data_IF_136815792539
#
_entry.id   IF_136815792539
#
_cell.length_a   1.000
_cell.length_b   1.000
_cell.length_c   1.000
_cell.angle_alpha   90.00
_cell.angle_beta   90.00
_cell.angle_gamma   90.00
#
_symmetry.space_group_name_H-M   'P 1'
#
loop_
_entity.id
_entity.type
_entity.pdbx_description
1 polymer ?
#
# COMPACT_ATOMS: atom_id res chain seq x y z
N UNK A 1 -29.28 4.32 50.36
CA UNK A 1 -28.37 4.85 50.04
C UNK A 1 -27.60 4.51 49.08
N UNK A 2 -27.99 4.58 47.65
CA UNK A 2 -27.42 4.26 46.44
C UNK A 2 -26.05 3.72 46.23
N UNK A 3 -26.03 2.55 45.55
CA UNK A 3 -24.58 1.60 45.50
C UNK A 3 -23.56 1.85 45.07
N UNK A 4 -22.51 2.26 45.71
CA UNK A 4 -21.19 2.83 45.26
C UNK A 4 -21.13 2.24 44.06
N UNK A 5 -20.61 2.84 42.78
CA UNK A 5 -20.01 2.08 41.51
C UNK A 5 -18.78 1.47 41.67
N UNK A 6 -19.01 -0.26 41.75
CA UNK A 6 -18.48 -1.37 41.68
C UNK A 6 -17.44 -1.04 40.23
N UNK A 7 -16.77 -0.54 40.08
CA UNK A 7 -15.89 -0.74 38.79
C UNK A 7 -14.87 -0.08 38.64
N UNK A 8 -14.17 0.34 39.71
CA UNK A 8 -12.80 1.30 39.64
C UNK A 8 -11.34 0.28 39.65
N UNK A 9 -11.68 -1.33 40.71
CA UNK A 9 -10.70 -1.84 41.22
C UNK A 9 -9.87 -2.41 39.85
N UNK A 10 -10.05 -3.16 38.93
CA UNK A 10 -9.39 -3.47 38.00
C UNK A 10 -8.53 -3.00 36.93
N UNK A 11 -8.87 -1.56 36.56
CA UNK A 11 -8.37 -0.62 36.26
C UNK A 11 -7.18 -0.70 36.95
N UNK A 12 -7.27 -0.21 38.22
CA UNK A 12 -6.21 0.04 39.35
C UNK A 12 -5.15 -1.17 39.43
N UNK A 13 -5.89 -2.36 39.90
CA UNK A 13 -5.26 -3.58 39.30
C UNK A 13 -3.97 -3.41 38.06
N UNK A 14 -4.99 -3.88 37.11
CA UNK A 14 -4.35 -3.98 35.87
C UNK A 14 -2.81 -2.63 36.03
N UNK A 15 -3.32 -1.83 35.73
CA UNK A 15 -2.05 -0.90 35.97
C UNK A 15 -0.99 -0.94 36.85
N UNK A 16 -1.25 -1.28 37.76
CA UNK A 16 -0.21 -2.08 39.18
C UNK A 16 0.41 -3.27 38.66
N UNK A 17 -0.40 -4.07 37.71
CA UNK A 17 0.35 -5.32 37.70
C UNK A 17 1.04 -5.12 36.13
N UNK A 18 0.98 -4.50 35.30
CA UNK A 18 1.72 -4.14 34.07
C UNK A 18 3.26 -2.54 34.51
N UNK A 19 3.00 -2.13 35.72
CA UNK A 19 4.29 -1.43 36.16
C UNK A 19 5.20 -2.52 36.83
N UNK A 20 4.68 -3.24 37.51
CA UNK A 20 5.44 -4.58 38.43
C UNK A 20 6.06 -5.89 37.55
N UNK A 21 5.10 -6.01 36.22
CA UNK A 21 5.63 -7.01 35.82
C UNK A 21 6.24 -6.68 34.33
N UNK A 22 5.63 -5.83 33.61
CA UNK A 22 5.96 -5.29 32.15
C UNK A 22 6.87 -4.47 32.33
N UNK A 23 6.88 -3.57 32.65
CA UNK A 23 7.67 -2.42 32.74
C UNK A 23 8.92 -2.38 33.49
N UNK A 24 10.02 -3.62 33.87
CA UNK A 24 10.92 -4.14 34.62
C UNK A 24 12.01 -4.59 33.26
N UNK A 25 10.86 -5.14 32.48
CA UNK A 25 11.60 -5.66 31.53
C UNK A 25 12.35 -4.73 30.09
N UNK A 26 11.90 -3.64 30.49
CA UNK A 26 12.65 -2.57 29.63
C UNK A 26 14.20 -1.60 30.27
N UNK A 27 15.26 -2.48 30.05
CA UNK A 27 16.39 -2.53 30.64
C UNK A 27 17.44 -1.10 29.99
N UNK A 28 18.05 -0.85 30.65
CA UNK A 28 18.85 0.36 30.10
C UNK A 28 18.78 0.46 28.79
N UNK A 29 19.00 -0.52 27.96
CA UNK A 29 19.24 -0.61 26.23
C UNK A 29 17.97 -0.24 25.67
N UNK A 30 16.99 -0.24 26.18
CA UNK A 30 15.50 -0.54 25.78
C UNK A 30 14.90 0.81 26.20
N UNK A 31 14.07 1.87 24.83
CA UNK A 31 13.56 2.20 24.39
C UNK A 31 11.56 1.51 24.86
N UNK A 32 10.98 2.58 24.66
CA UNK A 32 8.98 2.21 24.56
C UNK A 32 8.57 3.49 23.59
N UNK A 33 7.43 2.91 23.00
CA UNK A 33 6.82 4.32 22.21
C UNK A 33 5.28 3.88 22.19
N UNK A 34 4.71 4.81 22.28
CA UNK A 34 2.79 4.33 22.52
C UNK A 34 2.61 4.91 21.10
N UNK A 35 1.57 4.66 20.53
CA UNK A 35 1.22 5.07 20.02
C UNK A 35 -0.21 4.49 18.90
N UNK A 36 -1.23 4.88 18.03
CA UNK A 36 -3.02 4.25 18.07
C UNK A 36 -2.23 4.70 16.59
N UNK A 37 -3.21 4.03 15.63
CA UNK A 37 -3.63 4.20 14.72
C UNK A 37 -5.51 3.96 14.33
N UNK A 38 -5.66 4.92 13.54
CA UNK A 38 -7.31 5.16 13.85
C UNK A 38 -7.70 5.41 11.94
N UNK A 39 -8.90 4.00 12.13
CA UNK A 39 -9.75 4.46 10.73
C UNK A 39 -10.80 5.59 10.34
N UNK A 40 -10.05 6.87 10.30
CA UNK A 40 -10.88 7.84 9.75
C UNK A 40 -11.37 7.31 8.41
N UNK A 41 -12.69 7.27 8.10
CA UNK A 41 -13.53 6.52 6.89
C UNK A 41 -14.94 8.14 7.23
N UNK A 42 -15.06 7.89 5.80
CA UNK A 42 -16.55 8.56 5.67
C UNK A 42 -17.89 7.84 6.52
N UNK A 43 -18.93 8.87 6.99
CA UNK A 43 -19.77 8.24 8.07
C UNK A 43 -20.18 6.81 7.24
N UNK A 44 -20.90 7.23 5.92
CA UNK A 44 -21.30 5.62 5.44
C UNK A 44 -20.18 4.61 5.19
N UNK A 45 -19.10 4.46 5.88
CA UNK A 45 -18.12 3.26 5.35
C UNK A 45 -17.99 2.87 6.79
N UNK A 46 -18.04 3.40 8.18
CA UNK A 46 -17.63 2.90 9.20
C UNK A 46 -18.22 1.50 9.27
N UNK A 47 -18.95 1.24 8.82
CA UNK A 47 -19.23 -0.83 9.01
C UNK A 47 -18.14 -1.48 7.91
N UNK A 48 -17.96 -1.19 6.99
CA UNK A 48 -16.65 -1.52 6.67
C UNK A 48 -15.51 -1.68 7.23
N UNK A 49 -14.77 -0.19 7.58
CA UNK A 49 -13.44 -0.36 8.73
C UNK A 49 -14.10 -0.99 9.70
N UNK A 50 -14.90 -1.20 10.51
CA UNK A 50 -14.78 -2.30 11.47
C UNK A 50 -15.15 -3.58 11.51
N UNK A 51 -15.56 -4.33 9.64
CA UNK A 51 -15.61 -5.63 9.25
C UNK A 51 -13.93 -6.15 8.91
N UNK A 52 -13.12 -5.23 8.77
CA UNK A 52 -12.01 -5.46 8.25
C UNK A 52 -10.48 -4.60 9.22
N UNK A 53 -10.87 -4.41 10.59
CA UNK A 53 -9.85 -4.30 11.69
C UNK A 53 -9.50 -5.26 12.27
N UNK A 54 -9.80 -6.94 11.76
CA UNK A 54 -9.03 -7.70 12.43
C UNK A 54 -7.86 -8.07 11.19
N UNK A 55 -8.16 -7.94 9.93
CA UNK A 55 -7.24 -7.70 8.83
C UNK A 55 -6.01 -7.18 8.93
N UNK A 56 -6.72 -5.67 9.38
CA UNK A 56 -5.73 -4.50 9.31
C UNK A 56 -5.11 -4.98 10.90
N UNK A 57 -5.42 -5.16 11.47
CA UNK A 57 -4.06 -5.79 12.67
C UNK A 57 -3.60 -6.34 12.39
N UNK A 58 -4.08 -7.60 11.94
CA UNK A 58 -2.36 -8.54 11.53
C UNK A 58 -1.88 -8.44 10.97
N UNK A 59 -2.04 -7.46 9.70
CA UNK A 59 -1.07 -7.07 8.86
C UNK A 59 -0.38 -6.16 9.51
N UNK A 60 -0.66 -4.95 10.22
CA UNK A 60 0.22 -4.18 11.54
C UNK A 60 0.58 -4.84 12.53
N UNK A 61 0.37 -6.03 12.73
CA UNK A 61 1.18 -6.71 13.94
C UNK A 61 2.22 -7.49 13.23
N UNK A 62 2.29 -7.89 12.08
CA UNK A 62 3.37 -8.59 11.52
C UNK A 62 3.87 -7.58 10.85
N UNK A 63 3.73 -6.15 10.47
CA UNK A 63 4.87 -4.73 10.30
C UNK A 63 5.58 -4.57 11.37
N UNK A 64 5.01 -4.74 12.86
CA UNK A 64 5.35 -4.33 13.73
C UNK A 64 6.44 -5.08 14.35
N UNK A 65 6.27 -6.50 13.80
CA UNK A 65 6.95 -8.04 14.21
C UNK A 65 8.20 -7.72 13.37
N UNK A 66 7.96 -7.26 12.07
CA UNK A 66 9.14 -7.25 11.28
C UNK A 66 10.32 -6.37 11.07
N UNK A 67 9.76 -4.94 12.49
CA UNK A 67 10.63 -3.69 12.64
C UNK A 67 12.48 -4.27 13.26
N UNK A 68 13.14 -3.99 12.51
CA UNK A 68 14.81 -4.07 13.16
C UNK A 68 14.45 -3.34 14.56
N UNK A 69 15.07 -4.26 15.73
CA UNK A 69 15.43 -4.00 16.96
C UNK A 69 13.94 -3.72 18.06
N UNK A 70 12.95 -4.25 17.12
CA UNK A 70 11.40 -4.83 18.50
C UNK A 70 11.94 -5.69 19.08
N UNK A 71 11.71 -5.84 20.35
CA UNK A 71 11.77 -6.99 21.28
C UNK A 71 10.24 -7.65 21.61
N UNK A 72 9.44 -6.96 21.53
CA UNK A 72 8.20 -7.25 22.18
C UNK A 72 7.42 -6.02 22.01
N UNK A 73 5.83 -6.10 21.56
CA UNK A 73 5.10 -5.40 21.82
C UNK A 73 3.40 -5.80 22.22
N UNK A 74 2.94 -4.56 22.55
CA UNK A 74 1.15 -4.75 23.15
C UNK A 74 0.74 -4.41 21.40
N UNK A 75 -0.62 -4.81 20.82
CA UNK A 75 -1.22 -4.61 19.89
C UNK A 75 -3.15 -5.01 20.63
N UNK A 76 -3.74 -3.69 20.85
CA UNK A 76 -4.91 -3.41 21.20
C UNK A 76 -5.78 -2.81 20.39
N UNK A 77 -6.95 -3.64 19.99
CA UNK A 77 -8.32 -3.04 19.13
C UNK A 77 -9.21 -1.99 19.98
N UNK A 78 -9.35 -0.35 19.87
CA UNK A 78 -9.95 0.45 20.15
C UNK A 78 -10.51 1.27 19.39
N UNK A 79 -11.14 2.21 19.88
CA UNK A 79 -11.76 2.96 19.35
C UNK A 79 -11.98 4.23 19.55
N UNK A 80 -12.17 5.44 18.92
CA UNK A 80 -12.05 7.05 18.64
C UNK A 80 -12.98 7.88 18.32
N UNK A 81 -13.55 8.32 19.36
CA UNK A 81 -14.99 9.25 19.15
C UNK A 81 -14.73 10.08 17.95
N UNK A 82 -16.06 10.13 17.09
CA UNK A 82 -15.80 10.88 16.10
C UNK A 82 -16.05 12.58 17.32
N UNK A 83 -15.36 13.56 17.24
CA UNK A 83 -15.77 14.58 17.74
C UNK A 83 -16.92 15.54 16.66
N UNK A 84 -18.30 15.46 17.05
CA UNK A 84 -19.07 16.18 16.50
C UNK A 84 -18.55 18.02 16.78
N UNK A 85 -18.58 18.64 16.19
CA UNK A 85 -18.38 19.91 16.01
C UNK A 85 -19.88 20.33 15.86
N UNK A 86 -20.06 20.87 17.57
CA UNK A 86 -21.22 21.72 17.67
C UNK A 86 -21.97 22.22 16.36
N UNK A 87 -23.30 21.86 16.12
CA UNK A 87 -24.00 22.69 15.32
C UNK A 87 -25.31 22.21 16.33
N UNK A 88 -25.39 23.18 16.92
CA UNK A 88 -26.41 23.90 17.23
C UNK A 88 -27.63 23.71 16.15
N UNK A 89 -28.41 22.55 16.47
CA UNK A 89 -29.99 23.32 15.72
C UNK A 89 -30.67 22.21 15.66
N UNK A 90 -31.84 21.43 16.22
CA UNK A 90 -33.53 21.26 16.11
C UNK A 90 -33.25 20.09 16.59
N UNK A 91 -34.54 19.91 17.69
CA UNK A 91 -35.39 18.64 18.18
C UNK A 91 -35.37 17.57 17.30
N UNK A 92 -34.94 16.49 17.45
CA UNK A 92 -35.42 15.26 17.47
C UNK A 92 -34.63 13.86 17.99
N UNK A 93 -35.63 13.22 19.03
CA UNK A 93 -34.99 12.19 19.45
C UNK A 93 -34.95 11.42 18.77
N UNK A 94 -33.39 11.01 18.21
CA UNK A 94 -33.35 9.81 17.63
C UNK A 94 -31.87 9.44 18.23
N UNK A 95 -32.06 8.50 18.98
CA UNK A 95 -30.90 7.66 19.55
C UNK A 95 -29.76 7.47 18.59
N UNK A 96 -29.13 8.22 18.32
CA UNK A 96 -27.94 8.56 17.82
C UNK A 96 -26.70 7.92 18.75
N UNK A 97 -26.22 6.71 18.71
CA UNK A 97 -25.23 5.89 19.16
C UNK A 97 -24.11 6.70 18.97
N UNK A 98 -23.43 7.47 19.55
CA UNK A 98 -21.58 8.09 18.57
C UNK A 98 -21.32 7.27 17.99
N UNK A 99 -21.26 7.49 16.95
CA UNK A 99 -20.05 7.06 15.81
C UNK A 99 -18.62 6.86 16.46
N UNK A 100 -18.23 6.06 16.97
CA UNK A 100 -17.05 5.84 16.77
C UNK A 100 -16.00 5.01 15.45
N UNK A 101 -14.72 5.96 15.54
CA UNK A 101 -13.76 5.03 14.27
C UNK A 101 -13.06 3.60 14.99
N UNK A 102 -12.98 2.58 14.43
CA UNK A 102 -11.88 1.62 14.80
C UNK A 102 -10.77 2.32 14.89
N UNK A 103 -9.75 1.77 15.79
CA UNK A 103 -8.36 1.84 15.61
C UNK A 103 -7.79 0.67 16.34
N UNK A 104 -6.39 0.61 16.06
CA UNK A 104 -5.41 -0.41 16.86
C UNK A 104 -4.09 0.95 17.86
N UNK A 105 -4.26 0.59 18.65
CA UNK A 105 -3.34 1.01 20.27
C UNK A 105 -1.84 0.18 19.84
N UNK A 106 -0.88 0.57 20.48
CA UNK A 106 0.42 -0.08 19.93
C UNK A 106 1.15 0.51 21.41
N UNK A 107 1.65 -0.13 22.26
CA UNK A 107 3.10 -0.17 23.39
C UNK A 107 4.11 -1.09 22.73
N UNK A 108 4.99 -0.66 21.73
CA UNK A 108 6.40 -1.29 21.64
C UNK A 108 7.49 -1.12 22.17
N UNK A 109 8.46 -1.93 22.50
CA UNK A 109 9.59 -1.64 23.15
C UNK A 109 10.86 -2.08 22.35
N UNK A 110 11.50 -1.13 21.80
CA UNK A 110 12.65 -1.23 21.42
C UNK A 110 14.13 -1.17 21.50
N UNK A 111 15.03 -1.65 20.94
CA UNK A 111 16.06 -1.29 21.10
C UNK A 111 16.80 0.18 20.76
N UNK A 112 17.73 0.94 21.96
CA UNK A 112 18.02 2.19 21.35
C UNK A 112 18.69 2.60 20.63
N UNK A 113 19.96 1.76 20.24
CA UNK A 113 20.84 1.57 18.94
C UNK A 113 20.01 1.65 17.79
N UNK A 114 18.86 0.47 17.62
CA UNK A 114 18.21 0.59 16.71
C UNK A 114 17.74 1.18 15.70
N UNK A 115 17.61 1.28 14.35
CA UNK A 115 16.93 2.03 13.53
C UNK A 115 15.46 2.19 13.38
N UNK A 116 14.68 1.62 14.67
CA UNK A 116 13.59 2.04 14.94
C UNK A 116 13.26 3.67 15.28
N UNK A 117 13.63 4.15 14.04
CA UNK A 117 13.30 5.51 14.36
C UNK A 117 11.91 5.80 14.48
N UNK A 118 11.56 6.17 15.35
CA UNK A 118 9.85 6.56 15.52
C UNK A 118 9.18 6.73 14.47
N UNK A 119 9.89 7.56 13.97
CA UNK A 119 9.63 8.30 12.58
C UNK A 119 8.92 7.28 11.67
N UNK A 120 9.70 6.17 11.46
CA UNK A 120 9.44 4.82 10.28
C UNK A 120 8.64 4.08 10.86
N UNK A 121 8.41 3.75 12.65
CA UNK A 121 7.27 2.74 12.88
C UNK A 121 5.98 4.09 12.29
N UNK A 122 5.81 5.06 12.50
CA UNK A 122 4.75 5.78 11.79
C UNK A 122 4.24 6.14 10.82
N UNK A 123 5.59 6.12 10.31
CA UNK A 123 5.17 6.28 8.23
C UNK A 123 4.84 4.77 7.95
N UNK A 124 5.16 4.08 8.58
CA UNK A 124 4.92 2.34 8.13
C UNK A 124 3.16 2.34 8.59
N UNK A 125 2.80 2.75 9.63
CA UNK A 125 1.47 2.36 10.31
C UNK A 125 0.65 3.48 9.78
N UNK A 126 1.11 4.44 9.28
CA UNK A 126 0.39 5.41 8.49
C UNK A 126 0.19 5.10 7.02
N UNK A 127 1.27 4.57 5.95
CA UNK A 127 1.12 4.21 4.60
C UNK A 127 0.26 3.06 4.69
N UNK A 128 -0.79 2.45 5.66
CA UNK A 128 -1.85 1.39 5.13
C UNK A 128 -3.45 1.81 5.07
N UNK A 129 -3.34 2.91 4.87
CA UNK A 129 -4.96 3.41 4.42
C UNK A 129 -5.65 3.95 5.98
N UNK A 130 -4.92 4.43 6.84
CA UNK A 130 -5.47 4.88 7.93
C UNK A 130 -4.96 6.55 8.85
N UNK A 131 -6.18 7.27 7.96
CA UNK A 131 -5.82 8.35 8.41
C UNK A 131 -6.40 8.73 9.92
N UNK A 132 -5.00 8.75 10.91
CA UNK A 132 -5.42 8.67 12.28
C UNK A 132 -4.23 10.03 12.80
N UNK A 133 -4.94 10.79 13.79
CA UNK A 133 -3.88 11.71 14.81
C UNK A 133 -2.98 10.66 15.51
N UNK A 134 -1.92 10.46 15.24
CA UNK A 134 -0.56 10.04 16.19
C UNK A 134 -0.38 10.68 17.79
N UNK A 135 -1.25 10.48 18.23
CA UNK A 135 -0.51 10.83 19.82
C UNK A 135 0.66 9.99 20.57
N UNK A 136 1.94 10.81 20.19
CA UNK A 136 3.12 10.27 20.80
C UNK A 136 3.18 10.61 22.01
N UNK A 137 4.02 9.21 23.01
CA UNK A 137 4.54 9.60 24.16
C UNK A 137 5.33 8.75 23.92
N UNK A 138 6.82 9.11 24.11
CA UNK A 138 8.23 8.61 24.47
C UNK A 138 8.47 8.26 25.86
N UNK A 139 9.19 7.38 25.85
CA UNK A 139 9.83 6.73 27.36
C UNK A 139 11.21 6.78 27.82
N UNK A 140 11.63 7.52 28.33
CA UNK A 140 13.37 7.51 28.36
C UNK A 140 13.78 7.01 29.42
N UNK A 141 14.87 6.13 29.63
CA UNK A 141 15.12 5.56 31.02
C UNK A 141 16.60 6.78 31.13
N UNK A 142 16.15 7.94 32.07
CA UNK A 142 17.12 8.53 32.72
C UNK A 142 17.30 8.37 33.71
N UNK A 143 18.52 8.67 34.52
CA UNK A 143 19.12 8.39 35.97
C UNK A 143 18.65 8.85 37.27
N UNK A 144 17.35 9.55 36.96
CA UNK A 144 16.18 10.20 37.50
C UNK A 144 15.13 9.98 37.49
N UNK A 145 14.30 9.28 38.71
CA UNK A 145 12.98 9.51 39.10
C UNK A 145 12.07 8.34 38.69
N UNK A 146 10.82 8.07 39.40
CA UNK A 146 9.94 7.24 39.49
C UNK A 146 8.69 7.72 38.28
N UNK A 147 9.13 9.26 37.91
CA UNK A 147 7.80 9.64 37.35
C UNK A 147 8.17 9.29 35.79
N UNK A 148 9.05 9.25 35.40
CA UNK A 148 8.98 8.30 34.10
C UNK A 148 8.32 6.96 34.00
N UNK A 149 8.46 6.35 34.91
CA UNK A 149 7.89 4.90 34.22
C UNK A 149 6.67 4.95 34.97
N UNK A 150 6.32 5.66 35.97
CA UNK A 150 4.91 6.32 36.07
C UNK A 150 3.90 6.70 34.67
N UNK A 151 4.90 7.71 33.61
CA UNK A 151 4.22 7.87 32.64
C UNK A 151 4.18 7.02 31.67
N UNK A 152 5.20 5.98 31.74
CA UNK A 152 5.15 4.82 30.95
C UNK A 152 4.13 4.00 31.43
N UNK A 153 3.78 3.61 32.72
CA UNK A 153 2.55 2.33 33.06
C UNK A 153 1.24 3.13 32.54
N UNK A 154 1.32 4.17 32.92
CA UNK A 154 -0.18 5.23 32.31
C UNK A 154 -0.33 4.71 30.69
N UNK A 155 0.72 5.79 30.09
CA UNK A 155 0.84 4.83 28.41
C UNK A 155 0.75 3.60 28.11
N UNK A 156 1.16 2.53 28.35
CA UNK A 156 0.46 1.15 28.72
C UNK A 156 -0.82 0.94 28.95
N UNK A 157 -1.14 1.09 29.83
CA UNK A 157 -2.53 1.10 30.63
C UNK A 157 -3.54 2.19 29.20
N UNK A 158 -2.87 3.16 28.93
CA UNK A 158 -4.02 3.38 27.87
C UNK A 158 -4.28 2.91 26.38
N UNK A 159 -3.05 1.61 26.56
CA UNK A 159 -2.96 0.50 25.09
C UNK A 159 -4.35 -0.35 25.19
N UNK A 160 -3.93 -0.87 26.46
CA UNK A 160 -4.39 -1.97 26.90
C UNK A 160 -6.00 -1.71 27.67
N UNK A 161 -6.40 -0.56 27.34
CA UNK A 161 -7.43 -0.23 28.27
C UNK A 161 -8.84 -0.78 27.97
N UNK A 162 -8.83 -1.27 26.77
CA UNK A 162 -10.14 -1.53 26.00
C UNK A 162 -10.46 -3.43 26.45
N UNK A 163 -9.19 -4.15 26.36
CA UNK A 163 -9.10 -5.02 26.39
C UNK A 163 -10.11 -5.92 26.86
N UNK A 164 -11.26 -5.62 27.54
CA UNK A 164 -12.52 -6.52 28.26
C UNK A 164 -13.29 -5.71 27.63
N UNK A 165 -13.90 -4.53 26.89
CA UNK A 165 -14.60 -3.93 26.36
C UNK A 165 -15.36 -4.74 25.25
N UNK A 166 -16.81 -5.16 25.60
CA UNK A 166 -17.75 -5.95 24.99
C UNK A 166 -17.72 -5.49 23.67
N UNK A 167 -18.38 -3.80 23.56
CA UNK A 167 -18.36 -3.69 22.36
C UNK A 167 -17.47 -3.26 21.18
N UNK A 168 -16.29 -3.72 21.82
CA UNK A 168 -14.74 -3.64 20.64
C UNK A 168 -14.83 -5.56 20.70
N UNK A 169 -15.00 -6.25 21.67
CA UNK A 169 -14.74 -7.92 21.33
C UNK A 169 -16.11 -8.54 20.57
N UNK A 170 -17.38 -7.69 20.24
CA UNK A 170 -18.41 -7.88 19.70
C UNK A 170 -17.82 -7.29 18.17
N UNK A 171 -17.32 -6.06 17.80
CA UNK A 171 -16.72 -5.72 16.35
C UNK A 171 -15.59 -6.73 16.02
N UNK A 172 -14.82 -7.30 17.24
CA UNK A 172 -13.68 -8.27 16.88
C UNK A 172 -14.34 -9.60 15.98
N UNK A 173 -15.25 -9.70 16.52
CA UNK A 173 -15.97 -11.23 16.28
C UNK A 173 -16.70 -11.20 14.74
N UNK A 174 -17.25 -10.00 14.50
CA UNK A 174 -18.06 -9.96 13.37
C UNK A 174 -17.00 -9.53 12.29
N UNK A 175 -15.74 -8.58 12.67
CA UNK A 175 -14.64 -8.31 11.86
C UNK A 175 -14.00 -10.58 11.32
N UNK A 176 -13.85 -10.98 12.29
CA UNK A 176 -13.33 -11.87 12.49
C UNK A 176 -13.93 -13.17 11.29
N UNK A 177 -15.29 -12.96 11.67
CA UNK A 177 -16.37 -13.93 10.41
C UNK A 177 -16.74 -13.52 9.42
N UNK A 178 -16.35 -11.77 9.39
CA UNK A 178 -16.58 -11.05 7.70
C UNK A 178 -15.23 -11.32 7.23
N UNK A 179 -13.88 -11.66 8.01
CA UNK A 179 -12.40 -11.81 7.08
C UNK A 179 -12.72 -13.08 6.39
N UNK A 180 -13.31 -14.58 7.67
CA UNK A 180 -13.22 -15.85 7.63
C UNK A 180 -14.08 -15.55 6.01
N UNK A 181 -15.15 -15.79 5.95
CA UNK A 181 -15.90 -15.47 4.88
C UNK A 181 -15.35 -14.83 3.41
N UNK A 182 -15.05 -13.53 3.63
CA UNK A 182 -14.22 -13.03 2.23
C UNK A 182 -12.74 -13.63 1.98
N UNK A 183 -12.05 -14.70 2.85
CA UNK A 183 -11.06 -15.46 2.51
C UNK A 183 -11.25 -16.53 1.53
N UNK A 184 -12.59 -16.57 1.66
CA UNK A 184 -13.39 -18.07 1.05
C UNK A 184 -13.45 -17.87 -0.43
N UNK A 185 -12.68 -18.39 -1.73
CA UNK A 185 -12.78 -17.88 -2.67
C UNK A 185 -14.30 -17.89 -3.47
N UNK A 186 -14.70 -17.39 -4.36
CA UNK A 186 -16.23 -17.65 -4.78
C UNK A 186 -16.06 -19.11 -5.26
N UNK A 187 -16.89 -19.56 -5.41
CA UNK A 187 -17.14 -20.71 -5.68
C UNK A 187 -17.28 -21.08 -7.12
N UNK A 188 -16.34 -21.09 -7.79
CA UNK A 188 -16.30 -21.49 -9.43
C UNK A 188 -17.25 -22.71 -9.55
N UNK A 189 -18.04 -22.83 -10.14
CA UNK A 189 -19.19 -24.42 -10.32
C UNK A 189 -18.52 -25.11 -11.00
N UNK A 190 -17.14 -25.12 -11.73
CA UNK A 190 -16.60 -26.07 -12.47
C UNK A 190 -15.09 -26.28 -11.44
N UNK A 191 -15.33 -27.40 -10.96
CA UNK A 191 -14.37 -28.57 -11.05
C UNK A 191 -14.46 -29.66 -10.09
N UNK A 192 -14.57 -30.99 -10.10
CA UNK A 192 -14.62 -32.38 -9.54
C UNK A 192 -13.80 -32.94 -9.37
N UNK A 193 -12.61 -33.15 -8.19
CA UNK A 193 -12.08 -34.30 -7.43
C UNK A 193 -10.55 -33.43 -7.29
N UNK A 194 -10.42 -33.83 -5.91
CA UNK A 194 -9.25 -34.04 -5.04
C UNK A 194 -7.78 -33.54 -5.79
N UNK A 195 -7.40 -31.85 -4.75
CA UNK A 195 -5.93 -31.83 -4.16
C UNK A 195 -6.83 -31.38 -3.22
N UNK A 196 -6.43 -31.37 -2.02
CA UNK A 196 -6.73 -30.98 -0.31
C UNK A 196 -5.51 -29.56 -0.42
N UNK A 197 -5.50 -28.44 -0.85
CA UNK A 197 -4.67 -27.69 0.29
C UNK A 197 -4.32 -27.42 1.49
N UNK A 198 -3.01 -26.90 1.36
CA UNK A 198 -2.50 -26.97 2.90
C UNK A 198 -3.40 -25.61 3.33
N UNK A 199 -4.24 -25.67 4.19
CA UNK A 199 -4.76 -24.74 4.81
C UNK A 199 -3.78 -23.83 5.57
N UNK A 200 -2.92 -22.28 5.09
CA UNK A 200 -2.94 -21.74 6.53
C UNK A 200 -3.55 -21.19 7.34
N UNK A 201 -3.39 -21.91 8.79
CA UNK A 201 -4.34 -21.10 9.47
C UNK A 201 -4.42 -19.64 9.62
N UNK A 202 -5.04 -18.79 8.71
CA UNK A 202 -5.38 -17.45 9.16
C UNK A 202 -6.49 -17.46 10.68
N UNK A 203 -5.25 -17.54 11.02
CA UNK A 203 -6.17 -17.21 12.93
C UNK A 203 -6.21 -15.84 12.93
N UNK A 204 -7.08 -15.37 13.31
CA UNK A 204 -7.42 -13.99 14.09
C UNK A 204 -7.43 -14.42 15.58
N UNK A 205 -6.64 -13.61 16.09
CA UNK A 205 -7.49 -13.04 17.40
C UNK A 205 -8.41 -12.55 18.15
N UNK A 206 -8.81 -13.79 18.66
CA UNK A 206 -11.01 -13.08 19.43
C UNK A 206 -10.68 -12.28 20.43
N UNK A 207 -9.80 -12.21 20.70
CA UNK A 207 -9.25 -11.04 21.82
C UNK A 207 -9.40 -9.63 21.37
N UNK A 208 -9.51 -8.76 22.01
CA UNK A 208 -9.04 -7.57 21.46
C UNK A 208 -7.67 -6.78 21.92
N UNK A 209 -6.82 -7.76 22.97
CA UNK A 209 -5.21 -7.07 23.32
C UNK A 209 -4.31 -8.92 23.11
N UNK A 210 -3.29 -8.16 22.19
CA UNK A 210 -2.31 -9.31 21.88
C UNK A 210 -0.81 -8.72 22.36
N UNK A 211 0.08 -9.68 23.09
CA UNK A 211 1.22 -9.33 23.24
C UNK A 211 2.13 -10.11 21.91
N UNK A 212 3.26 -9.81 21.98
CA UNK A 212 4.08 -10.80 20.77
C UNK A 212 5.43 -10.02 21.05
N UNK A 213 5.81 -11.40 20.88
CA UNK A 213 7.09 -11.51 20.99
C UNK A 213 7.95 -11.75 20.07
N UNK A 214 8.88 -10.72 19.83
CA UNK A 214 9.74 -10.80 18.20
C UNK A 214 10.70 -11.44 18.80
N UNK A 215 11.75 -10.86 19.42
CA UNK A 215 12.89 -11.48 19.80
C UNK A 215 12.98 -12.64 21.31
N UNK A 216 12.59 -13.91 20.82
CA UNK A 216 12.27 -14.99 21.50
C UNK A 216 12.96 -15.23 22.51
N UNK A 217 14.49 -15.51 22.04
CA UNK A 217 15.34 -16.01 22.90
C UNK A 217 16.15 -14.99 24.02
N UNK A 218 15.34 -13.84 24.03
CA UNK A 218 15.88 -12.91 25.51
C UNK A 218 14.90 -12.68 26.48
N UNK A 219 13.15 -12.44 25.52
CA UNK A 219 12.16 -11.98 25.82
C UNK A 219 10.79 -13.38 26.50
N UNK A 220 11.29 -14.33 25.60
CA UNK A 220 9.67 -15.65 25.56
C UNK A 220 9.48 -15.67 27.10
N UNK A 221 10.69 -16.71 28.03
CA UNK A 221 9.84 -16.81 29.14
C UNK A 221 9.57 -15.78 30.24
N UNK A 222 10.49 -14.51 29.97
CA UNK A 222 10.21 -13.33 30.66
C UNK A 222 9.01 -12.86 30.47
N UNK A 223 8.28 -12.13 29.15
CA UNK A 223 7.01 -12.28 28.95
C UNK A 223 6.22 -12.91 29.41
N UNK A 224 5.96 -14.22 28.69
CA UNK A 224 5.63 -15.41 29.11
C UNK A 224 5.05 -15.66 30.84
N UNK A 225 5.92 -15.22 31.67
CA UNK A 225 5.63 -15.02 33.14
C UNK A 225 5.15 -13.83 33.41
N UNK A 226 5.47 -12.76 32.72
CA UNK A 226 4.69 -11.57 33.12
C UNK A 226 2.93 -11.97 32.77
N UNK A 227 2.90 -12.31 31.80
CA UNK A 227 1.65 -12.25 30.96
C UNK A 227 0.75 -13.37 32.12
N UNK A 228 1.00 -14.42 32.67
CA UNK A 228 0.43 -15.36 33.30
C UNK A 228 0.19 -14.40 34.73
N UNK A 229 0.99 -13.41 35.01
CA UNK A 229 0.75 -12.53 36.29
C UNK A 229 -0.66 -11.70 35.82
N UNK A 230 -0.34 -11.13 34.48
CA UNK A 230 -1.35 -10.36 33.93
C UNK A 230 -2.37 -11.12 33.89
N UNK A 231 -3.00 -12.08 33.31
CA UNK A 231 -4.08 -12.78 33.27
C UNK A 231 -4.44 -13.19 34.92
N UNK A 232 -3.84 -13.34 35.60
CA UNK A 232 -4.29 -13.87 37.10
C UNK A 232 -5.13 -12.51 37.56
N UNK A 233 -4.45 -10.96 37.48
CA UNK A 233 -4.40 -9.75 37.77
C UNK A 233 -6.09 -9.19 36.73
N UNK A 234 -6.74 -9.89 35.68
CA UNK A 234 -7.76 -9.70 35.05
C UNK A 234 -7.39 -9.18 33.81
N UNK A 235 -6.08 -9.10 33.03
CA UNK A 235 -6.08 -8.72 31.73
C UNK A 235 -6.35 -9.87 30.78
N UNK A 236 -7.10 -10.14 30.22
CA UNK A 236 -7.13 -10.46 28.76
C UNK A 236 -6.92 -10.39 27.41
N UNK A 237 -5.07 -11.25 27.41
CA UNK A 237 -4.57 -11.30 26.38
C UNK A 237 -4.03 -12.27 26.39
N UNK A 238 -4.16 -12.34 24.15
CA UNK A 238 -3.54 -13.33 23.80
C UNK A 238 -1.75 -13.16 23.24
N UNK A 239 -0.98 -14.42 23.84
CA UNK A 239 0.36 -14.09 23.74
C UNK A 239 0.80 -15.04 22.12
N UNK A 240 0.81 -13.98 21.08
CA UNK A 240 1.37 -14.58 20.17
C UNK A 240 2.74 -14.74 20.03
N UNK A 241 3.30 -16.09 19.25
CA UNK A 241 4.29 -16.65 19.43
C UNK A 241 4.74 -16.12 17.45
N UNK A 242 5.98 -14.88 17.65
CA UNK A 242 6.61 -14.76 16.94
C UNK A 242 7.31 -15.80 16.00
N UNK A 243 7.15 -16.77 14.80
CA UNK A 243 8.18 -17.74 14.47
C UNK A 243 8.99 -16.71 13.73
N UNK A 244 10.25 -16.83 14.37
CA UNK A 244 11.94 -15.88 13.38
C UNK A 244 12.43 -17.13 13.22
N UNK A 245 12.07 -17.86 12.11
CA UNK A 245 12.90 -18.94 11.14
C UNK A 245 14.84 -17.73 11.48
N UNK A 246 15.53 -18.51 12.17
CA UNK A 246 17.21 -18.13 12.04
C UNK A 246 17.53 -18.97 10.78
N UNK A 247 18.07 -18.09 10.48
CA UNK A 247 18.99 -19.24 8.37
C UNK A 247 20.06 -19.15 9.17
N UNK A 248 21.14 -20.17 9.11
CA UNK A 248 22.11 -20.11 9.48
C UNK A 248 23.14 -19.63 7.89
N UNK A 249 24.16 -18.72 8.29
CA UNK A 249 25.01 -17.95 7.54
C UNK A 249 25.92 -18.88 6.43
N UNK A 250 25.84 -18.65 5.27
CA UNK A 250 26.95 -19.19 4.90
C UNK A 250 27.81 -17.56 4.06
N UNK A 251 28.88 -17.76 3.90
CA UNK A 251 30.15 -16.38 4.11
C UNK A 251 30.08 -16.01 2.70
N UNK A 252 29.12 -14.83 2.54
CA UNK A 252 30.00 -14.21 0.91
C UNK A 252 29.85 -12.62 1.25
N UNK A 253 31.15 -11.82 1.28
CA UNK A 253 31.59 -11.05 1.43
C UNK A 253 31.55 -9.67 0.01
N UNK A 254 30.35 -8.86 0.15
CA UNK A 254 30.03 -7.24 -0.32
C UNK A 254 29.38 -6.75 0.09
N UNK A 255 30.39 -5.73 0.28
CA UNK A 255 29.44 -4.65 1.08
C UNK A 255 28.22 -4.01 0.85
N UNK A 256 27.67 -4.68 0.55
CA UNK A 256 26.16 -3.36 0.21
C UNK A 256 25.14 -4.33 -0.28
N UNK A 257 24.63 -4.96 0.70
CA UNK A 257 23.05 -5.53 0.88
C UNK A 257 22.16 -4.99 -0.14
N UNK A 258 21.95 -3.75 0.20
CA UNK A 258 21.04 -3.11 -0.67
C UNK A 258 21.48 -3.10 -2.67
N UNK A 259 22.30 -2.94 -3.13
CA UNK A 259 23.11 -3.40 -4.05
C UNK A 259 22.57 -4.84 -4.55
N UNK A 260 22.97 -5.90 -3.98
CA UNK A 260 22.36 -6.92 -3.67
C UNK A 260 21.03 -7.65 -4.10
N UNK A 261 20.55 -7.12 -2.61
CA UNK A 261 18.78 -6.97 -2.91
C UNK A 261 18.25 -6.17 -4.75
N UNK A 262 19.14 -5.26 -4.93
CA UNK A 262 18.54 -4.08 -6.44
C UNK A 262 18.87 -5.25 -7.09
N UNK A 263 20.18 -6.17 -7.54
CA UNK A 263 20.27 -6.84 -8.89
C UNK A 263 19.05 -8.30 -8.63
N UNK A 264 18.68 -8.47 -7.41
CA UNK A 264 17.83 -9.55 -7.09
C UNK A 264 16.39 -8.87 -8.01
N UNK A 265 16.07 -7.90 -7.43
CA UNK A 265 14.60 -7.59 -7.78
C UNK A 265 14.84 -6.87 -9.62
N UNK A 266 15.90 -6.61 -10.31
CA UNK A 266 16.12 -6.56 -11.60
C UNK A 266 16.04 -7.72 -12.51
N UNK A 267 16.46 -8.96 -11.70
CA UNK A 267 16.28 -10.37 -11.85
C UNK A 267 15.10 -10.87 -12.41
N UNK A 268 14.25 -10.00 -11.23
CA UNK A 268 12.49 -10.66 -10.78
C UNK A 268 11.91 -9.79 -12.24
N UNK A 269 11.71 -8.52 -12.20
CA UNK A 269 11.60 -7.73 -12.86
C UNK A 269 11.97 -8.40 -14.39
N UNK A 270 13.30 -8.85 -15.24
CA UNK A 270 13.09 -9.52 -16.45
C UNK A 270 12.84 -10.69 -16.21
N UNK A 271 12.47 -11.71 -15.52
CA UNK A 271 12.12 -12.96 -15.16
C UNK A 271 10.35 -12.76 -15.79
N UNK A 272 9.47 -11.52 -15.34
CA UNK A 272 8.46 -11.39 -15.30
C UNK A 272 7.96 -10.75 -16.53
N UNK A 273 8.66 -10.58 -17.57
CA UNK A 273 8.84 -9.68 -18.47
C UNK A 273 8.59 -7.82 -18.34
N UNK A 274 8.72 -7.54 -17.25
CA UNK A 274 8.81 -6.50 -16.43
C UNK A 274 9.75 -5.60 -17.07
N UNK A 275 9.77 -3.86 -16.49
CA UNK A 275 10.96 -2.95 -17.01
C UNK A 275 10.70 -1.94 -16.19
N UNK A 276 11.91 -0.77 -15.95
CA UNK A 276 11.94 0.07 -14.91
C UNK A 276 11.74 1.49 -16.40
N UNK A 277 11.43 2.21 -16.38
CA UNK A 277 11.34 3.43 -16.97
C UNK A 277 10.90 4.88 -16.11
N UNK A 278 11.64 5.41 -15.63
CA UNK A 278 11.41 6.96 -14.95
C UNK A 278 10.53 7.16 -13.40
N UNK A 279 10.89 6.10 -12.75
CA UNK A 279 10.35 5.72 -11.71
C UNK A 279 8.89 5.07 -11.74
N UNK A 280 8.70 4.22 -13.11
CA UNK A 280 7.60 3.56 -12.96
C UNK A 280 8.00 2.20 -13.40
N UNK A 281 6.99 1.20 -13.10
CA UNK A 281 6.92 -0.10 -14.00
C UNK A 281 6.06 -0.23 -14.99
N UNK A 282 6.85 -0.88 -15.70
CA UNK A 282 5.72 -1.66 -17.13
C UNK A 282 6.14 -2.97 -17.60
N UNK A 283 4.97 -3.18 -18.44
CA UNK A 283 4.80 -4.71 -18.48
C UNK A 283 4.37 -5.33 -19.72
N UNK A 284 4.66 -6.30 -20.52
CA UNK A 284 4.35 -6.76 -22.07
C UNK A 284 2.98 -7.11 -21.53
N UNK A 285 2.67 -6.54 -22.84
CA UNK A 285 0.98 -7.08 -22.95
C UNK A 285 1.04 -8.50 -23.07
N UNK A 286 -0.39 -8.86 -23.21
CA UNK A 286 -0.49 -10.51 -23.96
C UNK A 286 -0.49 -10.15 -25.80
N UNK A 287 0.14 -11.19 -26.25
CA UNK A 287 -0.11 -10.37 -27.88
C UNK A 287 1.44 -9.61 -28.19
N UNK A 288 1.71 -9.10 -27.34
CA UNK A 288 3.23 -8.25 -27.48
C UNK A 288 4.32 -8.82 -27.42
N UNK A 289 5.63 -8.91 -28.17
CA UNK A 289 6.60 -9.35 -28.59
C UNK A 289 7.79 -7.87 -28.15
N UNK A 290 7.38 -6.93 -28.34
CA UNK A 290 7.97 -6.01 -28.38
C UNK A 290 8.03 -4.88 -27.18
N UNK A 291 6.58 -4.29 -26.59
CA UNK A 291 5.99 -3.26 -26.54
C UNK A 291 5.80 -3.44 -24.96
N UNK A 292 6.11 -2.30 -23.87
CA UNK A 292 5.96 -2.33 -22.97
C UNK A 292 4.62 -1.26 -22.81
N UNK A 293 3.70 -1.66 -21.45
CA UNK A 293 2.52 -0.72 -21.02
C UNK A 293 2.98 -0.50 -19.63
N UNK A 294 2.62 0.88 -19.33
CA UNK A 294 2.54 1.33 -17.96
C UNK A 294 1.55 0.03 -17.11
N UNK A 295 2.02 -0.63 -15.99
CA UNK A 295 1.89 -1.02 -15.21
C UNK A 295 1.18 -0.17 -13.53
N UNK A 296 2.13 0.26 -13.09
CA UNK A 296 2.09 0.75 -11.43
C UNK A 296 3.79 1.84 -11.40
N UNK A 297 3.94 2.18 -10.18
CA UNK A 297 4.92 2.93 -9.84
C UNK A 297 5.88 1.95 -9.33
N UNK A 298 6.82 2.23 -8.78
CA UNK A 298 7.61 1.04 -8.21
C UNK A 298 7.80 1.05 -6.95
N UNK A 299 7.08 2.16 -6.29
CA UNK A 299 6.77 1.32 -4.82
C UNK A 299 5.54 0.40 -4.51
N UNK A 300 4.79 0.47 -5.16
CA UNK A 300 3.63 -0.28 -5.53
C UNK A 300 4.11 -1.60 -5.95
N UNK A 301 4.90 -1.81 -6.86
CA UNK A 301 5.94 -3.05 -7.68
C UNK A 301 6.95 -3.49 -6.05
N UNK A 302 7.24 -2.87 -5.63
CA UNK A 302 8.45 -3.45 -4.46
C UNK A 302 6.86 -4.20 -3.69
N UNK A 303 6.14 -3.17 -2.90
CA UNK A 303 5.23 -3.99 -1.96
C UNK A 303 4.45 -5.23 -2.82
N UNK A 304 4.00 -5.38 -3.67
CA UNK A 304 3.74 -6.83 -4.78
C UNK A 304 5.22 -7.68 -4.33
N UNK A 305 6.46 -7.48 -4.73
CA UNK A 305 7.32 -8.38 -4.37
C UNK A 305 7.67 -8.76 -2.93
N UNK A 306 6.89 -8.13 -1.82
CA UNK A 306 7.24 -8.42 -0.90
C UNK A 306 6.26 -9.49 -0.63
N UNK A 307 5.29 -10.63 -1.84
CA UNK A 307 4.61 -11.38 -1.31
C UNK A 307 6.26 -12.67 -1.88
N UNK A 308 7.12 -11.95 -2.77
CA UNK A 308 8.20 -13.31 -2.52
C UNK A 308 9.22 -13.26 -1.84
N UNK A 309 9.33 -14.83 -1.32
CA UNK A 309 9.44 -15.24 0.29
C UNK A 309 11.18 -15.01 -0.22
N UNK A 310 11.50 -15.03 -1.00
CA UNK A 310 13.16 -15.11 -1.32
C UNK A 310 13.52 -13.46 -1.34
N UNK A 311 12.65 -12.36 -1.42
CA UNK A 311 13.06 -11.68 -1.39
C UNK A 311 13.18 -10.23 -0.53
N UNK A 312 11.75 -10.85 -0.14
CA UNK A 312 10.70 -10.30 1.64
C UNK A 312 11.78 -9.84 2.57
N UNK A 313 12.32 -10.57 3.05
CA UNK A 313 13.24 -10.17 4.54
C UNK A 313 13.69 -9.01 4.04
N UNK A 314 14.75 -9.35 2.83
CA UNK A 314 16.18 -8.53 2.79
C UNK A 314 15.10 -7.02 2.28
N UNK A 315 13.99 -7.09 1.14
CA UNK A 315 13.05 -5.78 0.94
C UNK A 315 12.77 -5.42 1.71
N UNK A 316 12.00 -6.08 3.04
CA UNK A 316 11.35 -5.08 4.53
C UNK A 316 12.58 -4.57 4.75
N UNK A 317 13.76 -5.02 4.76
CA UNK A 317 14.78 -4.69 5.50
C UNK A 317 15.46 -2.78 4.94
N UNK A 318 15.43 -3.34 3.50
CA UNK A 318 16.05 -2.00 2.85
C UNK A 318 14.91 -1.39 1.93
N UNK A 319 13.85 -1.32 2.37
CA UNK A 319 12.78 -0.52 1.29
C UNK A 319 12.67 0.29 0.98
N UNK A 320 12.90 1.53 1.94
CA UNK A 320 12.65 2.93 1.97
C UNK A 320 14.20 3.49 0.95
N UNK A 321 15.43 2.55 1.00
CA UNK A 321 16.69 2.58 0.91
C UNK A 321 16.57 2.26 -1.33
N UNK A 322 15.91 1.34 -0.99
CA UNK A 322 15.40 0.25 -2.91
C UNK A 322 14.35 1.07 -3.30
N UNK A 323 13.96 1.48 -2.62
CA UNK A 323 12.32 2.45 -2.87
C UNK A 323 13.05 3.91 -3.50
N UNK A 324 13.90 4.76 -2.76
CA UNK A 324 14.34 6.15 -3.19
C UNK A 324 15.50 6.02 -4.06
N UNK A 325 15.66 4.97 -4.52
CA UNK A 325 16.85 4.66 -5.51
C UNK A 325 16.14 3.98 -6.81
N UNK A 326 15.80 3.39 -6.99
CA UNK A 326 14.30 2.98 -8.20
C UNK A 326 13.38 3.98 -8.34
N UNK A 327 12.52 4.36 -7.29
CA UNK A 327 11.67 5.69 -7.37
C UNK A 327 12.73 6.73 -8.02
N UNK A 328 13.61 6.83 -7.80
CA UNK A 328 14.28 8.09 -8.71
C UNK A 328 14.09 8.22 -9.97
N UNK A 329 13.58 8.72 -10.95
CA UNK A 329 13.70 9.09 -12.94
C UNK A 329 15.12 8.97 -13.35
N UNK A 330 16.11 9.22 -12.62
CA UNK A 330 17.18 9.19 -13.82
C UNK A 330 18.21 7.68 -12.69
N UNK A 331 17.51 7.07 -12.15
CA UNK A 331 17.65 5.68 -11.58
C UNK A 331 18.87 5.06 -13.22
N UNK A 332 20.01 4.69 -12.66
CA UNK A 332 21.03 4.21 -13.34
C UNK A 332 21.42 3.07 -13.16
N UNK A 333 20.90 2.71 -11.59
CA UNK A 333 21.33 1.19 -11.52
C UNK A 333 20.97 -0.21 -12.11
N UNK A 334 19.13 -0.19 -12.50
CA UNK A 334 18.60 -0.81 -12.83
C UNK A 334 18.71 -0.63 -14.63
N UNK A 335 18.92 -0.88 -15.67
CA UNK A 335 18.85 -0.70 -17.09
C UNK A 335 17.04 -0.07 -16.85
N UNK A 336 17.10 1.02 -17.51
CA UNK A 336 15.59 1.55 -17.62
C UNK A 336 15.22 0.84 -19.33
N UNK A 337 14.23 0.82 -19.80
CA UNK A 337 13.75 0.76 -21.06
C UNK A 337 13.85 2.23 -21.47
N UNK A 338 14.00 2.32 -22.95
CA UNK A 338 13.70 3.21 -24.29
C UNK A 338 12.28 3.17 -24.39
N UNK A 339 11.55 4.26 -25.03
CA UNK A 339 10.77 4.07 -25.94
C UNK A 339 11.17 4.51 -27.45
N UNK A 340 10.67 3.53 -27.93
CA UNK A 340 10.69 4.02 -29.46
C UNK A 340 9.34 5.10 -29.86
N UNK A 341 9.16 5.95 -30.00
CA UNK A 341 8.18 7.00 -29.86
C UNK A 341 7.81 7.34 -31.17
N UNK A 342 8.35 6.60 -32.10
CA UNK A 342 7.59 6.60 -33.94
C UNK A 342 6.95 5.53 -34.11
N UNK A 343 7.24 4.48 -33.28
CA UNK A 343 6.92 3.02 -33.49
C UNK A 343 5.61 2.18 -32.42
N UNK A 344 4.19 2.10 -33.47
CA UNK A 344 3.71 1.69 -33.02
C UNK A 344 3.84 -0.17 -33.21
N UNK A 345 3.61 -1.15 -32.05
CA UNK A 345 3.99 -2.48 -32.39
C UNK A 345 2.34 -2.60 -32.90
N UNK A 346 1.96 -3.98 -33.61
CA UNK A 346 1.02 -4.37 -34.03
C UNK A 346 1.40 -5.71 -34.32
N UNK A 347 0.42 -6.64 -34.56
CA UNK A 347 -0.15 -8.24 -34.32
C UNK A 347 1.17 -8.79 -35.85
N UNK A 348 1.78 -9.87 -35.72
CA UNK A 348 2.06 -10.83 -36.30
C UNK A 348 3.82 -10.00 -36.54
N UNK A 349 4.70 -9.62 -35.89
CA UNK A 349 6.03 -8.68 -35.47
C UNK A 349 5.96 -7.57 -37.20
N UNK A 350 5.17 -7.26 -37.02
CA UNK A 350 5.04 -5.95 -37.60
C UNK A 350 4.90 -4.27 -36.73
N UNK A 351 5.68 -3.11 -37.20
CA UNK A 351 5.29 -2.16 -36.51
C UNK A 351 4.37 -0.96 -37.51
N UNK A 352 3.97 -0.11 -37.02
CA UNK A 352 3.64 1.10 -37.77
C UNK A 352 4.82 2.10 -37.30
N UNK A 353 5.34 2.54 -38.44
CA UNK A 353 5.83 3.82 -38.44
C UNK A 353 5.32 5.15 -38.83
N UNK A 354 4.49 6.35 -37.88
CA UNK A 354 4.33 7.07 -38.04
C UNK A 354 4.89 7.89 -38.17
N UNK A 355 6.30 8.20 -39.13
CA UNK A 355 7.12 8.87 -39.76
C UNK A 355 6.89 8.71 -41.21
N UNK A 356 7.76 7.54 -41.37
CA UNK A 356 7.44 6.24 -42.75
C UNK A 356 5.70 6.38 -43.15
N UNK A 357 5.00 6.31 -42.44
CA UNK A 357 3.57 6.35 -42.70
C UNK A 357 2.94 4.54 -43.35
N UNK A 358 3.79 3.77 -42.73
CA UNK A 358 3.87 2.53 -43.57
C UNK A 358 4.02 1.11 -42.20
N UNK A 359 3.36 0.10 -42.69
CA UNK A 359 4.04 -1.02 -41.56
C UNK A 359 5.05 -1.67 -42.37
N UNK A 360 5.84 -2.13 -40.95
CA UNK A 360 7.19 -2.27 -41.60
C UNK A 360 7.49 -3.66 -40.46
N UNK A 361 8.19 -4.62 -40.91
CA UNK A 361 8.66 -5.78 -40.10
C UNK A 361 9.66 -6.07 -39.08
N UNK A 362 9.08 -5.98 -37.53
CA UNK A 362 10.47 -6.05 -36.62
C UNK A 362 11.81 -4.97 -37.05
N UNK A 363 11.17 -3.99 -37.04
CA UNK A 363 12.33 -2.72 -36.72
C UNK A 363 13.03 -2.54 -35.76
N UNK A 364 13.20 -3.75 -34.57
CA UNK A 364 13.90 -4.03 -33.28
C UNK A 364 14.58 -4.76 -33.59
N UNK A 365 16.05 -4.57 -33.32
CA UNK A 365 17.17 -5.41 -33.50
C UNK A 365 17.00 -6.37 -32.04
N UNK A 366 17.18 -8.05 -32.48
CA UNK A 366 16.85 -8.75 -31.11
C UNK A 366 18.48 -8.27 -29.94
N UNK A 367 19.00 -7.57 -29.84
CA UNK A 367 19.53 -7.24 -29.36
C UNK A 367 19.58 -6.24 -28.35
N UNK A 368 18.36 -5.63 -28.78
CA UNK A 368 17.34 -4.42 -28.31
C UNK A 368 16.15 -4.75 -27.93
N UNK A 369 15.83 -5.61 -27.77
CA UNK A 369 14.48 -6.42 -27.42
C UNK A 369 14.71 -6.54 -25.56
N UNK A 370 13.93 -5.96 -24.83
CA UNK A 370 13.50 -5.76 -23.44
C UNK A 370 14.48 -4.68 -23.23
N UNK A 371 15.32 -4.24 -23.89
CA UNK A 371 15.54 -2.41 -24.06
C UNK A 371 15.37 -0.95 -25.25
N UNK A 372 14.35 -1.70 -26.00
CA UNK A 372 13.71 -0.66 -26.53
C UNK A 372 12.40 -1.25 -26.77
N UNK A 373 11.39 -0.70 -26.33
CA UNK A 373 9.89 -0.38 -26.54
C UNK A 373 9.09 0.46 -27.52
N UNK A 374 8.25 -0.16 -28.32
CA UNK A 374 7.55 1.04 -29.35
C UNK A 374 6.64 1.68 -28.12
N UNK A 375 5.80 2.72 -28.85
CA UNK A 375 5.11 3.40 -27.65
C UNK A 375 4.23 2.82 -27.33
N UNK A 376 3.47 1.56 -27.81
CA UNK A 376 2.44 1.61 -27.68
C UNK A 376 1.87 0.17 -28.96
N UNK A 377 1.06 -0.81 -28.10
CA UNK A 377 0.37 -1.96 -28.96
C UNK A 377 -0.73 -2.03 -29.40
N UNK A 378 -1.08 -2.35 -30.41
CA UNK A 378 -2.60 -2.40 -31.17
C UNK A 378 -2.37 -3.65 -31.89
N UNK A 379 -3.61 -4.39 -31.38
CA UNK A 379 -3.92 -5.82 -32.06
C UNK A 379 -4.68 -5.80 -33.39
N UNK A 380 -3.50 -5.41 -34.23
CA UNK A 380 -3.74 -5.15 -35.59
C UNK A 380 -3.41 -6.01 -36.23
N UNK A 381 -4.23 -6.45 -37.67
CA UNK A 381 -3.34 -7.69 -38.37
C UNK A 381 -3.06 -6.45 -39.55
N UNK A 382 -1.81 -6.49 -40.13
CA UNK A 382 -0.95 -5.75 -40.77
C UNK A 382 -1.71 -6.33 -42.41
N UNK A 383 -2.09 -7.31 -42.58
CA UNK A 383 -2.11 -7.81 -43.79
C UNK A 383 -4.09 -7.33 -44.09
N UNK A 384 -4.28 -7.31 -43.08
CA UNK A 384 -6.20 -6.44 -43.22
C UNK A 384 -5.95 -5.13 -43.89
N UNK A 385 -6.66 -4.67 -44.55
CA UNK A 385 -7.14 -3.19 -45.57
C UNK A 385 -7.35 -2.60 -43.87
N UNK A 386 -7.11 -1.36 -43.95
CA UNK A 386 -7.52 -0.64 -42.65
C UNK A 386 -8.91 -0.18 -42.94
N UNK A 387 -9.89 -0.52 -42.06
CA UNK A 387 -11.01 0.37 -42.13
C UNK A 387 -11.50 1.78 -41.56
N UNK A 388 -11.45 2.15 -41.84
CA UNK A 388 -11.13 4.00 -41.53
C UNK A 388 -12.44 4.39 -41.69
N UNK A 389 -13.80 3.74 -42.37
CA UNK A 389 -14.88 4.29 -42.22
C UNK A 389 -15.56 4.90 -40.83
N UNK A 390 -15.64 4.35 -39.97
CA UNK A 390 -16.09 4.70 -38.89
C UNK A 390 -15.31 6.17 -38.33
N UNK A 391 -14.04 6.00 -38.60
CA UNK A 391 -13.24 7.39 -37.64
C UNK A 391 -13.69 8.60 -38.81
N UNK A 392 -13.58 8.36 -40.59
CA UNK A 392 -14.02 9.23 -41.37
C UNK A 392 -14.85 10.14 -41.11
N UNK A 393 -16.39 9.24 -40.99
CA UNK A 393 -17.52 9.30 -41.01
C UNK A 393 -17.64 10.07 -39.30
N UNK A 394 -16.74 9.88 -38.35
CA UNK A 394 -16.92 10.27 -37.19
C UNK A 394 -16.39 11.92 -37.30
N UNK A 395 -15.36 12.02 -37.46
CA UNK A 395 -14.35 13.32 -37.54
C UNK A 395 -15.30 13.82 -38.78
N UNK A 396 -15.32 13.28 -40.02
CA UNK A 396 -16.80 14.85 -40.86
C UNK A 396 -17.75 15.17 -39.86
N UNK A 397 -18.27 14.34 -39.36
CA UNK A 397 -19.66 14.64 -37.87
C UNK A 397 -19.47 15.56 -37.14
N UNK A 398 -17.88 15.09 -36.56
CA UNK A 398 -17.26 15.95 -34.96
C UNK A 398 -16.56 17.39 -35.80
N UNK A 399 -16.26 17.45 -37.04
CA UNK A 399 -15.38 18.48 -37.82
C UNK A 399 -15.99 19.07 -39.15
N UNK A 400 -17.47 19.47 -39.14
CA UNK A 400 -18.28 19.71 -40.69
C UNK A 400 -17.18 20.46 -41.42
N UNK A 401 -16.65 21.60 -41.33
CA UNK A 401 -15.90 22.56 -41.56
C UNK A 401 -14.58 22.09 -42.16
N UNK A 402 -14.58 22.00 -43.16
CA UNK A 402 -13.19 21.15 -44.16
C UNK A 402 -11.75 21.99 -43.56
N UNK A 403 -11.82 23.19 -43.21
CA UNK A 403 -10.34 23.94 -42.58
C UNK A 403 -10.09 23.56 -41.00
N UNK A 404 -10.81 23.76 -40.41
CA UNK A 404 -11.64 23.31 -39.28
C UNK A 404 -10.82 21.70 -38.78
N UNK A 405 -11.36 21.16 -39.55
CA UNK A 405 -11.05 19.42 -39.65
C UNK A 405 -9.48 19.86 -40.10
N UNK A 406 -9.14 20.18 -41.14
CA UNK A 406 -7.68 20.13 -41.62
C UNK A 406 -6.84 20.49 -40.07
N UNK A 407 -7.20 21.41 -39.21
CA UNK A 407 -5.84 22.23 -38.19
C UNK A 407 -6.37 20.85 -37.28
N UNK A 408 -7.46 20.32 -36.78
CA UNK A 408 -7.38 19.21 -36.06
C UNK A 408 -7.12 17.93 -36.33
N UNK A 409 -6.88 17.84 -37.56
CA UNK A 409 -5.94 16.58 -38.01
C UNK A 409 -4.67 16.75 -37.98
N UNK A 410 -3.96 17.87 -38.33
CA UNK A 410 -3.02 18.85 -37.90
C UNK A 410 -2.06 18.90 -36.35
N UNK A 411 -3.19 18.88 -35.82
CA UNK A 411 -2.89 19.01 -34.44
C UNK A 411 -2.69 17.61 -33.92
N UNK A 412 -3.88 16.69 -34.21
CA UNK A 412 -3.82 15.28 -33.51
C UNK A 412 -2.56 14.39 -34.35
N UNK A 413 -2.06 15.08 -35.41
CA UNK A 413 -0.56 14.53 -35.71
C UNK A 413 0.72 15.14 -35.30
N UNK A 414 0.37 16.47 -34.94
CA UNK A 414 1.15 16.94 -34.00
C UNK A 414 1.16 16.11 -32.65
N UNK A 415 0.25 16.26 -32.09
CA UNK A 415 0.48 15.59 -30.69
C UNK A 415 1.40 13.98 -30.49
N UNK A 416 0.58 12.95 -31.95
CA UNK A 416 1.37 11.74 -32.21
C UNK A 416 3.02 12.31 -31.87
N UNK A 417 3.39 13.23 -33.02
CA UNK A 417 4.48 13.18 -32.82
C UNK A 417 5.63 14.09 -31.39
N UNK A 418 5.13 13.31 -30.29
CA UNK A 418 4.66 13.89 -28.84
C UNK A 418 6.37 14.38 -28.25
N UNK A 419 7.09 13.66 -28.88
CA UNK A 419 8.63 13.42 -28.61
C UNK A 419 9.87 14.21 -29.67
N UNK A 420 9.03 14.23 -30.34
CA UNK A 420 9.95 15.20 -31.11
C UNK A 420 9.95 16.40 -31.42
N UNK A 421 8.27 17.21 -30.69
CA UNK A 421 8.34 18.67 -30.67
C UNK A 421 7.60 19.18 -29.38
N UNK A 422 8.15 20.31 -28.91
CA UNK A 422 8.02 21.08 -27.42
C UNK A 422 6.74 20.80 -27.19
N UNK A 423 6.82 21.09 -26.01
CA UNK A 423 5.37 20.62 -25.09
C UNK A 423 4.28 22.01 -25.41
N UNK A 424 4.70 23.18 -25.55
CA UNK A 424 3.78 24.23 -26.21
C UNK A 424 3.39 24.22 -26.99
N UNK A 425 3.79 23.40 -27.98
CA UNK A 425 3.06 23.38 -29.17
C UNK A 425 1.94 21.69 -30.00
N UNK A 426 1.87 21.11 -28.45
CA UNK A 426 1.34 19.80 -28.22
C UNK A 426 -0.15 19.72 -27.37
N UNK A 427 -0.69 21.13 -27.20
CA UNK A 427 -1.44 21.24 -26.66
C UNK A 427 -3.27 20.96 -27.48
N UNK A 428 -4.04 20.05 -27.38
CA UNK A 428 -4.97 20.04 -28.33
C UNK A 428 -6.20 19.91 -26.98
N UNK A 429 -6.90 20.83 -27.84
CA UNK A 429 -8.43 21.65 -26.82
C UNK A 429 -9.54 21.29 -27.69
N UNK A 430 -10.45 20.53 -27.40
CA UNK A 430 -11.59 20.56 -28.14
C UNK A 430 -12.61 20.64 -27.25
N UNK A 431 -13.58 21.75 -27.71
CA UNK A 431 -14.21 22.70 -27.55
C UNK A 431 -15.67 22.19 -28.04
N UNK A 432 -17.04 21.97 -27.39
CA UNK A 432 -17.93 22.18 -28.05
C UNK A 432 -19.22 21.51 -26.78
N UNK A 433 -20.11 21.54 -27.68
CA UNK A 433 -21.69 21.07 -26.53
C UNK A 433 -21.51 20.18 -26.26
N UNK A 434 -22.86 19.61 -24.98
CA UNK A 434 -22.69 18.39 -24.35
C UNK A 434 -22.94 16.91 -25.33
N UNK A 435 -22.68 15.81 -25.59
CA UNK A 435 -22.57 15.08 -26.65
C UNK A 435 -22.19 14.83 -27.66
N UNK A 436 -21.46 15.76 -27.89
CA UNK A 436 -20.51 16.10 -29.10
C UNK A 436 -19.65 15.08 -29.93
N UNK A 437 -19.45 13.80 -28.96
CA UNK A 437 -18.26 13.23 -29.26
C UNK A 437 -16.84 13.99 -28.84
N UNK A 438 -16.75 14.29 -27.96
CA UNK A 438 -15.75 14.74 -27.52
C UNK A 438 -14.42 13.83 -26.51
N UNK A 439 -15.33 13.17 -25.78
CA UNK A 439 -14.71 11.90 -25.28
C UNK A 439 -14.17 10.91 -25.93
N UNK A 440 -14.75 10.84 -26.94
CA UNK A 440 -14.64 9.68 -27.71
C UNK A 440 -13.36 9.79 -28.69
N UNK A 441 -13.11 11.26 -29.05
CA UNK A 441 -11.67 11.70 -29.74
C UNK A 441 -11.18 11.61 -28.47
N UNK A 442 -10.75 12.04 -27.47
CA UNK A 442 -9.84 11.80 -26.03
C UNK A 442 -9.55 10.18 -26.17
N UNK A 443 -10.02 9.48 -26.27
CA UNK A 443 -9.47 8.03 -26.72
C UNK A 443 -8.80 7.49 -27.58
N UNK A 444 -8.63 8.10 -28.53
CA UNK A 444 -7.94 8.05 -29.13
C UNK A 444 -6.21 7.98 -28.95
N UNK A 445 -6.30 9.25 -28.31
CA UNK A 445 -5.10 9.15 -27.68
C UNK A 445 -4.63 8.66 -26.36
N UNK A 446 -5.51 8.24 -25.75
CA UNK A 446 -5.17 7.61 -24.67
C UNK A 446 -4.83 5.98 -24.88
N UNK A 447 -5.19 5.25 -25.80
CA UNK A 447 -4.65 4.25 -26.39
C UNK A 447 -2.75 4.23 -27.41
N UNK A 448 -2.46 5.87 -27.44
CA UNK A 448 -1.36 5.59 -28.52
C UNK A 448 -0.53 6.40 -27.71
N UNK A 449 -0.83 7.18 -26.66
CA UNK A 449 0.07 8.26 -25.86
C UNK A 449 -0.06 8.21 -24.22
N UNK A 450 0.70 7.68 -23.77
CA UNK A 450 0.46 7.35 -22.36
C UNK A 450 -0.26 9.00 -21.86
N UNK A 451 -1.03 8.71 -20.68
CA UNK A 451 -2.07 9.67 -19.61
C UNK A 451 -0.77 10.84 -19.59
N UNK A 452 0.08 10.48 -18.57
CA UNK A 452 1.06 11.44 -18.55
C UNK A 452 1.55 12.89 -19.26
N UNK A 453 1.28 11.87 -20.50
CA UNK A 453 1.79 13.17 -21.45
C UNK A 453 0.45 13.90 -22.55
N UNK A 454 -1.55 13.34 -21.83
CA UNK A 454 -1.96 14.14 -22.38
C UNK A 454 -2.35 15.30 -20.86
N UNK A 455 -2.70 16.75 -20.95
CA UNK A 455 -4.11 17.61 -20.24
C UNK A 455 -5.34 17.26 -20.60
N UNK A 456 -5.91 17.17 -18.89
CA UNK A 456 -7.05 17.09 -19.59
C UNK A 456 -7.49 17.95 -18.32
N UNK A 457 -8.16 18.84 -19.00
CA UNK A 457 -9.52 19.81 -18.08
C UNK A 457 -10.49 19.46 -17.85
N UNK A 458 -10.31 18.79 -16.30
CA UNK A 458 -11.62 17.96 -15.48
C UNK A 458 -12.42 19.61 -15.11
N UNK A 459 -13.91 19.55 -14.21
CA UNK A 459 -14.95 20.60 -14.16
C UNK A 459 -14.26 21.74 -13.30
N UNK A 460 -13.84 21.85 -12.95
CA UNK A 460 -12.79 23.07 -12.05
C UNK A 460 -12.16 24.16 -12.87
N UNK A 461 -11.83 24.25 -14.50
CA UNK A 461 -11.28 25.25 -15.26
C UNK A 461 -9.87 25.04 -14.50
N UNK A 462 -9.41 24.29 -14.19
CA UNK A 462 -7.64 23.73 -13.39
C UNK A 462 -7.08 23.07 -14.98
N UNK A 463 -5.70 23.88 -15.68
CA UNK A 463 -5.08 22.70 -15.64
C UNK A 463 -4.77 21.66 -14.85
N UNK A 464 -4.88 20.59 -15.34
CA UNK A 464 -4.17 19.67 -14.35
C UNK A 464 -2.99 18.92 -15.50
N UNK A 465 -2.07 19.29 -15.34
CA UNK A 465 -0.42 18.83 -16.07
C UNK A 465 0.35 18.40 -14.75
N UNK A 466 0.38 16.88 -14.27
CA UNK A 466 1.31 15.88 -13.64
C UNK A 466 2.58 16.39 -14.49
N UNK A 467 3.32 17.58 -13.79
CA UNK A 467 4.50 18.12 -14.32
C UNK A 467 5.31 16.58 -13.86
N UNK A 468 5.91 15.37 -14.65
CA UNK A 468 6.84 14.99 -13.76
C UNK A 468 8.57 15.67 -15.13
#
# INVERSE_FOLDING_TARGET
MPPRPRKQLDSKRIEDSLRANILPLITEQLEAVACRAVWRVRETDIYIARNQIASKRLRLDQVVSSMNGVQFFFSCVTSVMCNAKSAKDDDNETSYTPESYPAIAYFVVYKECATCNEKILFSTIHNEELDAEVSRIRVRKSSDSNIVMEKAAKQLFQVVKDHSNNTIQEMLQISNAYCCKNSEGTPSDDDEEDDQPEFVSTHFPNVPCCIIVVNESEFRDRVATAVTKLESDGLVVDLGNACVVKLDNPPFSSNNDVAALINNIDKCTKLCDHALYRSEIYTKPEGSNLTFVKMMDVTSYLHKLLANEVLRDKLIQHFQAVDRLLSHPACAIIQQIKFDVDLIEVSNGYCFSIKARKFIVCPIPESMRGKLSPRSFVPFDSSKPPKPGYFREGIVNSFPDDDVRVRFLNKLYQCLLAFSMPHKVRKLVVVGPKDSGKTSWSNIFHRVIPASYIASLTNERQFFCRYH
#
